data_IF_362289526165
#
_entry.id   IF_362289526165
#
_cell.length_a   1.000
_cell.length_b   1.000
_cell.length_c   1.000
_cell.angle_alpha   90.00
_cell.angle_beta   90.00
_cell.angle_gamma   90.00
#
_symmetry.space_group_name_H-M   'P 1'
#
loop_
_entity.id
_entity.type
_entity.pdbx_description
1 polymer ?
#
# COMPACT_ATOMS: atom_id res chain seq x y z
N UNK A 1 20.23 -12.53 -11.43
CA UNK A 1 19.62 -11.77 -10.54
C UNK A 1 18.18 -12.73 -10.81
N UNK A 2 17.72 -13.00 -9.29
CA UNK A 2 16.65 -13.89 -9.12
C UNK A 2 15.27 -12.37 -9.23
N UNK A 3 13.92 -12.74 -9.29
CA UNK A 3 13.12 -11.98 -9.13
C UNK A 3 12.13 -12.73 -8.56
N UNK A 4 11.58 -12.48 -7.43
CA UNK A 4 10.41 -13.26 -6.73
C UNK A 4 8.97 -12.61 -6.79
N UNK A 5 8.27 -13.39 -7.93
CA UNK A 5 6.83 -12.65 -7.99
C UNK A 5 5.64 -13.64 -7.07
N UNK A 6 4.96 -12.90 -6.14
CA UNK A 6 4.01 -13.01 -5.58
C UNK A 6 2.82 -12.71 -6.17
N UNK A 7 1.92 -13.75 -6.44
CA UNK A 7 0.74 -13.86 -7.48
C UNK A 7 -0.34 -14.90 -6.20
N UNK A 8 -1.63 -14.13 -6.60
CA UNK A 8 -2.56 -14.71 -5.93
C UNK A 8 -3.81 -15.86 -6.88
N UNK A 9 -2.92 -15.67 -8.32
CA UNK A 9 -3.67 -17.04 -8.92
C UNK A 9 -3.02 -18.32 -8.42
N UNK A 10 -3.43 -19.68 -8.10
CA UNK A 10 -3.45 -20.69 -8.23
C UNK A 10 -2.14 -21.09 -9.16
N UNK A 11 -1.20 -21.22 -8.39
CA UNK A 11 0.03 -21.70 -9.32
C UNK A 11 -0.13 -23.37 -10.03
N UNK A 12 -1.18 -23.98 -9.83
CA UNK A 12 -1.84 -25.33 -10.94
C UNK A 12 -2.28 -24.82 -12.21
N UNK A 13 -2.25 -22.90 -12.39
CA UNK A 13 -2.72 -22.29 -13.73
C UNK A 13 -1.46 -22.03 -14.38
N UNK A 14 -0.04 -22.14 -13.87
CA UNK A 14 0.95 -22.26 -14.50
C UNK A 14 1.62 -23.33 -14.61
N UNK A 15 1.43 -23.82 -16.05
CA UNK A 15 2.16 -25.30 -16.57
C UNK A 15 3.36 -24.95 -16.84
N UNK A 16 4.50 -25.88 -16.24
CA UNK A 16 5.46 -25.42 -16.68
C UNK A 16 6.61 -24.77 -15.20
N UNK A 17 5.80 -24.11 -14.47
CA UNK A 17 7.14 -23.48 -13.14
C UNK A 17 7.12 -24.81 -12.20
N UNK A 18 8.75 -24.90 -12.45
CA UNK A 18 9.38 -25.76 -11.14
C UNK A 18 8.95 -24.67 -10.19
N UNK A 19 8.29 -25.01 -8.99
CA UNK A 19 8.70 -24.11 -7.68
C UNK A 19 9.65 -25.00 -6.68
N UNK A 20 10.81 -24.63 -6.80
CA UNK A 20 11.79 -25.34 -5.81
C UNK A 20 11.53 -25.12 -4.32
N UNK A 21 10.70 -25.80 -3.84
CA UNK A 21 9.87 -25.71 -2.49
C UNK A 21 11.09 -25.55 -1.36
N UNK A 22 12.20 -26.25 -1.54
CA UNK A 22 13.42 -26.41 -1.40
C UNK A 22 14.60 -25.41 -1.16
N UNK A 23 14.78 -23.89 -1.75
CA UNK A 23 15.30 -23.44 -1.78
C UNK A 23 15.07 -22.22 -0.67
N UNK A 24 16.08 -21.85 0.34
CA UNK A 24 16.19 -21.47 1.66
C UNK A 24 15.60 -20.04 1.08
N UNK A 25 15.59 -19.20 0.09
CA UNK A 25 15.07 -17.84 -0.41
C UNK A 25 13.98 -18.11 -0.28
N UNK A 26 13.39 -19.01 -1.19
CA UNK A 26 11.84 -19.36 -1.22
C UNK A 26 11.29 -19.38 -0.02
N UNK A 27 11.60 -20.28 1.04
CA UNK A 27 10.89 -20.23 2.15
C UNK A 27 11.19 -18.97 3.11
N UNK A 28 11.92 -18.48 3.29
CA UNK A 28 12.39 -16.96 3.87
C UNK A 28 11.33 -16.24 3.39
N UNK A 29 11.20 -15.80 1.91
CA UNK A 29 10.33 -15.21 1.02
C UNK A 29 9.07 -15.69 1.38
N UNK A 30 8.32 -16.57 1.55
CA UNK A 30 6.98 -16.98 1.70
C UNK A 30 6.74 -16.67 3.36
N UNK A 31 7.79 -16.87 4.28
CA UNK A 31 7.42 -16.75 5.64
C UNK A 31 7.05 -15.35 6.17
N UNK A 32 7.76 -14.07 5.13
CA UNK A 32 7.93 -13.36 5.51
C UNK A 32 6.62 -12.53 5.07
N UNK A 33 6.45 -12.81 3.72
CA UNK A 33 4.98 -12.79 2.73
C UNK A 33 4.08 -13.34 3.84
N UNK A 34 3.85 -14.29 4.24
CA UNK A 34 2.85 -14.80 5.33
C UNK A 34 2.60 -13.55 6.23
N UNK A 35 3.73 -12.60 6.88
CA UNK A 35 3.86 -11.85 7.94
C UNK A 35 2.87 -10.57 7.18
N UNK A 36 3.86 -10.22 6.07
CA UNK A 36 3.91 -8.98 5.26
C UNK A 36 2.74 -8.67 4.58
N UNK A 37 2.07 -10.19 4.43
CA UNK A 37 0.48 -10.37 3.15
C UNK A 37 0.77 -9.79 2.09
N UNK A 38 1.12 -10.79 0.88
CA UNK A 38 0.78 -10.37 -0.41
C UNK A 38 1.95 -9.27 -0.67
N UNK A 39 3.16 -9.18 -0.23
CA UNK A 39 3.89 -7.90 -0.77
C UNK A 39 4.50 -8.44 -1.50
N UNK A 40 5.50 -7.69 -2.48
CA UNK A 40 6.58 -7.60 -2.77
C UNK A 40 7.18 -6.55 -2.17
N UNK A 41 8.89 -7.17 -1.75
CA UNK A 41 9.30 -5.99 -0.77
C UNK A 41 10.31 -5.56 -1.80
N UNK A 42 10.52 -4.17 -1.96
CA UNK A 42 11.44 -3.82 -2.48
C UNK A 42 12.08 -2.17 -1.64
N UNK A 43 13.30 -2.34 -1.80
CA UNK A 43 14.18 -1.61 -1.15
C UNK A 43 14.18 -0.13 -2.19
N UNK A 44 13.25 0.63 -1.34
CA UNK A 44 12.91 1.89 -2.30
C UNK A 44 14.36 2.58 -2.23
N UNK A 45 15.07 2.57 -0.88
CA UNK A 45 16.21 3.66 -1.09
C UNK A 45 17.14 2.50 -1.97
N UNK A 46 16.95 1.45 -2.68
CA UNK A 46 17.95 0.68 -3.76
C UNK A 46 19.88 0.42 -3.23
N UNK A 47 19.50 0.26 -1.49
CA UNK A 47 20.70 0.46 -0.91
C UNK A 47 21.10 -1.25 -0.54
N UNK A 48 20.15 -1.80 -0.49
CA UNK A 48 20.08 -3.47 0.07
C UNK A 48 19.89 -4.52 -0.92
N UNK A 49 20.41 -5.27 -1.49
CA UNK A 49 20.09 -6.02 -2.81
C UNK A 49 19.38 -7.38 -2.12
N UNK A 50 18.45 -7.45 -2.18
CA UNK A 50 17.62 -9.16 -1.52
C UNK A 50 18.63 -10.12 -2.80
N UNK A 51 19.14 -11.49 -2.20
CA UNK A 51 18.74 -12.28 -2.75
C UNK A 51 17.72 -12.92 -3.84
N UNK A 52 16.42 -12.56 -3.40
CA UNK A 52 15.43 -12.05 -4.96
C UNK A 52 14.99 -10.74 -4.71
N UNK A 53 15.49 -10.67 -6.57
CA UNK A 53 15.56 -8.83 -6.52
C UNK A 53 14.73 -8.53 -6.62
N UNK A 54 14.06 -7.28 -6.45
CA UNK A 54 12.91 -6.57 -6.56
C UNK A 54 13.65 -4.88 -6.95
N UNK A 55 13.09 -4.50 -8.18
CA UNK A 55 13.56 -3.01 -8.75
C UNK A 55 12.66 -2.36 -8.54
N UNK A 56 13.37 -0.97 -7.67
CA UNK A 56 12.84 -0.07 -7.20
C UNK A 56 12.70 0.85 -8.74
N UNK A 57 11.48 1.35 -8.96
CA UNK A 57 10.85 1.84 -10.14
C UNK A 57 11.11 3.73 -9.93
N UNK A 58 11.50 4.04 -10.94
CA UNK A 58 11.70 5.40 -10.70
C UNK A 58 10.95 6.65 -9.94
N UNK A 59 9.77 6.27 -10.20
CA UNK A 59 8.66 7.16 -9.58
C UNK A 59 8.27 6.76 -7.89
N UNK A 60 8.50 5.69 -7.39
CA UNK A 60 9.02 5.27 -6.56
C UNK A 60 10.33 4.97 -5.52
N UNK A 61 11.11 5.79 -6.30
CA UNK A 61 12.62 5.97 -5.52
C UNK A 61 11.89 7.19 -4.61
N UNK A 62 13.07 6.93 -2.76
CA UNK A 62 12.83 8.26 -2.33
C UNK A 62 13.83 9.33 -2.53
N UNK A 63 14.40 8.85 -3.59
CA UNK A 63 15.42 10.46 -4.05
C UNK A 63 14.23 11.75 -4.59
N UNK A 64 13.67 12.58 -3.51
CA UNK A 64 13.05 13.82 -3.88
C UNK A 64 13.60 14.47 -2.77
N UNK A 65 13.37 16.06 -2.68
CA UNK A 65 13.42 16.95 -1.69
C UNK A 65 12.67 16.65 -0.44
N UNK A 66 13.09 16.89 0.47
CA UNK A 66 12.56 16.50 2.13
C UNK A 66 11.99 17.70 2.61
N UNK A 67 10.98 17.80 2.83
CA UNK A 67 10.07 19.05 3.08
C UNK A 67 9.01 18.83 4.48
N UNK A 68 9.46 19.72 5.60
CA UNK A 68 8.76 19.63 6.61
C UNK A 68 7.24 20.71 6.13
N UNK A 69 6.05 19.57 6.21
CA UNK A 69 4.28 20.25 5.13
C UNK A 69 3.40 19.27 6.06
N UNK A 70 2.73 20.01 6.88
CA UNK A 70 1.47 19.52 7.03
C UNK A 70 0.65 18.59 6.55
N UNK A 71 -0.50 17.98 6.64
CA UNK A 71 -0.97 17.19 6.29
C UNK A 71 -2.29 17.67 5.18
N UNK A 72 -2.87 18.89 6.05
CA UNK A 72 -3.91 19.95 5.27
C UNK A 72 -3.09 20.13 4.02
N UNK A 73 -2.23 20.83 4.04
CA UNK A 73 -1.14 21.65 2.72
C UNK A 73 -1.09 20.37 1.73
N UNK A 74 -0.53 19.15 2.59
CA UNK A 74 0.06 18.23 1.93
C UNK A 74 -1.19 17.78 0.59
N UNK A 75 -2.56 17.26 1.58
CA UNK A 75 -3.81 16.76 0.80
C UNK A 75 -4.43 17.89 -0.40
N UNK A 76 -4.08 18.86 0.28
CA UNK A 76 -4.79 20.10 -1.05
C UNK A 76 -3.48 20.36 -1.99
N UNK A 77 -2.24 20.59 -1.82
CA UNK A 77 -1.49 20.15 -3.23
C UNK A 77 -1.35 19.03 -3.81
N UNK A 78 -1.59 17.72 -3.20
CA UNK A 78 -2.16 16.40 -4.29
C UNK A 78 -3.37 16.69 -5.00
N UNK A 79 -4.56 17.00 -4.08
CA UNK A 79 -5.60 17.48 -5.02
C UNK A 79 -5.95 18.55 -5.75
N UNK A 80 -4.73 19.76 -5.79
CA UNK A 80 -4.84 20.30 -6.98
C UNK A 80 -3.99 19.93 -8.27
N UNK A 81 -3.04 18.82 -8.01
CA UNK A 81 -1.81 18.50 -8.99
C UNK A 81 -3.09 17.24 -9.68
N UNK A 82 -4.04 16.30 -9.38
CA UNK A 82 -4.62 15.82 -9.83
C UNK A 82 -5.89 16.24 -10.81
N UNK A 83 -6.42 17.41 -9.98
CA UNK A 83 -7.30 18.64 -10.74
C UNK A 83 -6.79 19.04 -11.67
N UNK A 84 -5.98 19.54 -11.66
CA UNK A 84 -5.20 19.73 -12.74
C UNK A 84 -5.14 19.25 -14.58
N UNK A 85 -5.10 17.83 -13.96
CA UNK A 85 -5.13 16.85 -15.11
C UNK A 85 -6.03 16.95 -16.00
N UNK A 86 -7.03 17.54 -15.34
CA UNK A 86 -8.56 17.81 -16.36
C UNK A 86 -9.14 16.54 -16.92
N UNK A 87 -8.85 15.26 -16.11
CA UNK A 87 -9.31 14.05 -16.64
C UNK A 87 -10.48 13.68 -15.13
N UNK A 88 -11.64 12.96 -15.82
CA UNK A 88 -11.98 12.46 -14.82
C UNK A 88 -11.28 11.76 -13.95
N UNK A 89 -11.42 11.80 -12.50
CA UNK A 89 -11.08 11.08 -11.85
C UNK A 89 -12.07 9.99 -10.37
N UNK A 90 -12.00 8.71 -10.84
CA UNK A 90 -12.77 7.34 -10.51
C UNK A 90 -12.04 7.35 -9.32
N UNK A 91 -12.88 7.82 -8.27
CA UNK A 91 -12.34 7.22 -6.67
C UNK A 91 -12.98 5.84 -6.06
N UNK A 92 -11.71 4.95 -5.93
CA UNK A 92 -12.18 3.77 -5.21
C UNK A 92 -12.83 3.85 -3.78
N UNK A 93 -13.72 4.03 -3.44
CA UNK A 93 -14.37 4.37 -2.11
C UNK A 93 -14.71 3.38 -1.77
N UNK A 94 -13.77 2.82 -0.44
CA UNK A 94 -14.20 1.65 0.45
C UNK A 94 -15.08 2.28 1.79
N UNK A 95 -15.75 3.48 1.83
CA UNK A 95 -16.46 3.72 3.09
C UNK A 95 -15.07 4.12 4.50
N UNK A 96 -13.84 3.61 4.48
CA UNK A 96 -12.96 3.85 5.05
C UNK A 96 -12.22 4.73 5.36
N UNK A 97 -11.38 4.96 6.28
CA UNK A 97 -10.46 6.31 6.59
C UNK A 97 -10.03 7.18 4.99
N UNK A 98 -8.89 5.80 4.72
CA UNK A 98 -8.33 6.26 3.96
C UNK A 98 -8.83 7.11 2.38
N UNK A 99 -9.73 6.44 2.24
CA UNK A 99 -10.92 6.00 0.80
C UNK A 99 -12.30 7.85 0.65
N UNK A 100 -12.26 7.52 2.28
CA UNK A 100 -12.65 9.12 2.84
C UNK A 100 -12.17 10.31 2.75
N UNK A 101 -10.83 10.53 3.43
CA UNK A 101 -9.96 11.17 3.24
C UNK A 101 -9.56 11.95 1.65
N UNK A 102 -9.51 10.59 0.87
CA UNK A 102 -9.19 11.17 -0.13
C UNK A 102 -10.32 11.90 -1.06
N UNK A 103 -11.67 11.63 -1.16
CA UNK A 103 -12.78 12.46 -1.46
C UNK A 103 -12.84 13.08 -0.52
N UNK A 104 -12.74 13.57 0.83
CA UNK A 104 -12.97 14.97 1.40
C UNK A 104 -11.78 15.81 0.81
N UNK A 105 -10.50 15.30 0.71
CA UNK A 105 -9.40 16.41 -0.04
C UNK A 105 -9.78 16.66 -0.96
N UNK A 106 -10.39 15.99 -2.22
CA UNK A 106 -10.60 16.61 -3.56
C UNK A 106 -12.04 17.82 -3.38
N UNK A 107 -12.92 17.37 -2.55
CA UNK A 107 -13.81 18.19 -2.37
C UNK A 107 -13.40 19.61 -1.88
N UNK A 108 -12.68 19.79 -0.57
CA UNK A 108 -11.96 21.13 -0.31
C UNK A 108 -10.94 21.50 -1.28
N UNK A 109 -10.28 21.11 -2.46
CA UNK A 109 -9.76 21.70 -3.35
C UNK A 109 -10.92 22.30 -4.25
N UNK A 110 -12.25 21.67 -3.99
CA UNK A 110 -13.19 22.33 -5.43
C UNK A 110 -12.89 21.74 -6.93
N UNK A 111 -12.54 20.23 -6.38
CA UNK A 111 -13.35 19.63 -7.75
C UNK A 111 -14.20 19.73 -8.00
N UNK A 112 -14.16 20.14 -9.60
CA UNK A 112 -16.05 20.32 -10.27
C UNK A 112 -16.41 18.77 -10.16
N UNK A 113 -17.69 18.84 -10.17
CA UNK A 113 -18.60 17.69 -10.14
C UNK A 113 -18.54 16.77 -10.95
N UNK A 114 -18.34 17.60 -12.32
CA UNK A 114 -18.10 16.67 -13.53
C UNK A 114 -16.44 15.89 -13.79
N UNK A 115 -16.18 16.46 -13.18
CA UNK A 115 -14.58 15.78 -12.95
C UNK A 115 -14.24 14.54 -11.80
N UNK A 116 -15.44 14.46 -11.12
CA UNK A 116 -15.35 13.45 -9.54
C UNK A 116 -16.61 12.59 -9.68
N UNK A 117 -16.15 10.72 -9.70
CA UNK A 117 -16.75 10.03 -9.77
C UNK A 117 -16.31 8.89 -8.52
N UNK A 118 -17.41 9.13 -7.98
CA UNK A 118 -16.98 7.80 -6.70
C UNK A 118 -17.35 6.67 -6.82
N UNK A 119 -16.87 6.02 -6.89
CA UNK A 119 -16.99 4.01 -7.10
C UNK A 119 -16.96 3.81 -5.43
N UNK A 120 -18.42 3.22 -5.44
CA UNK A 120 -18.83 2.58 -4.58
C UNK A 120 -19.77 1.21 -4.17
N UNK A 121 -20.31 0.45 -3.76
CA UNK A 121 -20.46 -0.62 -3.43
C UNK A 121 -21.53 -0.81 -1.61
N UNK A 122 -22.38 -1.61 -2.30
CA UNK A 122 -23.30 -1.96 -0.68
C UNK A 122 -22.34 -1.99 0.51
N UNK A 123 -20.78 -2.60 0.97
CA UNK A 123 -20.52 -2.31 1.49
C UNK A 123 -19.54 -1.03 2.13
N UNK A 124 -19.38 -0.35 1.13
CA UNK A 124 -18.67 0.79 1.29
C UNK A 124 -19.89 1.98 1.36
N UNK A 125 -21.11 1.52 1.22
CA UNK A 125 -22.81 2.70 1.94
C UNK A 125 -22.67 1.81 3.46
N UNK A 126 -22.71 0.88 3.57
CA UNK A 126 -23.04 0.23 4.79
C UNK A 126 -21.89 0.92 6.08
N UNK A 127 -20.65 1.02 5.64
CA UNK A 127 -19.32 1.44 6.03
C UNK A 127 -19.65 3.07 6.48
N UNK A 128 -19.90 3.64 5.91
CA UNK A 128 -19.87 5.17 6.01
C UNK A 128 -21.34 6.21 5.07
N UNK A 129 -22.30 5.48 5.61
CA UNK A 129 -23.49 6.28 5.07
C UNK A 129 -23.69 7.53 4.96
N UNK A 130 -23.30 8.24 6.47
CA UNK A 130 -23.19 9.53 6.57
C UNK A 130 -23.11 10.35 5.51
N UNK A 131 -21.45 9.89 5.32
CA UNK A 131 -20.77 10.38 4.60
C UNK A 131 -21.00 10.22 3.22
N UNK A 132 -21.71 9.06 2.80
CA UNK A 132 -22.65 9.22 1.01
C UNK A 132 -23.89 10.60 1.25
N UNK A 133 -24.48 10.36 2.19
CA UNK A 133 -25.42 11.20 1.90
C UNK A 133 -24.61 12.74 1.87
N UNK A 134 -23.83 13.30 3.11
CA UNK A 134 -23.04 14.34 2.78
C UNK A 134 -22.84 15.08 1.09
N UNK A 135 -22.27 13.79 0.74
CA UNK A 135 -21.38 14.45 -0.84
C UNK A 135 -22.25 14.05 -1.48
N UNK A 136 -23.85 13.77 -1.60
CA UNK A 136 -24.51 13.16 -2.41
C UNK A 136 -24.62 13.97 -3.54
N UNK A 137 -24.45 15.47 -3.66
CA UNK A 137 -25.51 16.54 -4.50
C UNK A 137 -23.22 16.93 -5.12
N UNK A 138 -22.46 16.89 -4.58
CA UNK A 138 -21.24 17.31 -4.67
C UNK A 138 -20.61 16.52 -5.85
N UNK A 139 -20.90 15.21 -5.95
CA UNK A 139 -20.06 14.10 -6.71
C UNK A 139 -21.16 13.34 -7.88
N UNK A 140 -20.38 12.68 -8.63
CA UNK A 140 -21.02 11.41 -9.21
C UNK A 140 -21.00 10.18 -8.85
N UNK A 141 -21.36 9.41 -9.00
CA UNK A 141 -21.73 8.19 -8.14
C UNK A 141 -21.82 6.85 -9.08
N UNK A 142 -20.71 6.06 -8.88
CA UNK A 142 -20.67 4.63 -9.87
C UNK A 142 -20.77 3.52 -9.14
N UNK A 143 -21.56 3.05 -9.15
CA UNK A 143 -21.96 1.68 -8.13
C UNK A 143 -21.53 0.57 -9.11
N UNK A 144 -21.16 -0.26 -8.23
CA UNK A 144 -20.46 -1.68 -9.23
C UNK A 144 -20.49 -2.28 -7.67
N UNK A 145 -20.40 -4.01 -8.09
CA UNK A 145 -20.40 -5.16 -7.04
C UNK A 145 -19.61 -5.32 -6.07
N UNK A 146 -18.31 -4.92 -6.63
CA UNK A 146 -17.42 -4.62 -5.84
C UNK A 146 -16.62 -3.36 -6.58
N UNK A 147 -15.57 -2.65 -5.52
CA UNK A 147 -15.34 -1.29 -6.16
C UNK A 147 -14.05 -1.20 -7.18
N UNK A 148 -13.49 -2.48 -7.18
CA UNK A 148 -12.86 -2.77 -7.85
C UNK A 148 -12.46 -3.09 -9.33
N UNK A 149 -14.15 -3.95 -9.67
CA UNK A 149 -14.41 -3.87 -10.82
C UNK A 149 -14.76 -3.01 -12.16
N UNK A 150 -14.45 -1.31 -11.34
CA UNK A 150 -14.01 -0.46 -12.44
C UNK A 150 -12.93 -0.86 -13.13
N UNK A 151 -11.68 -1.09 -12.75
CA UNK A 151 -10.36 -1.40 -13.42
C UNK A 151 -10.77 -2.68 -14.81
N UNK A 152 -11.85 -3.34 -14.46
CA UNK A 152 -12.25 -4.01 -16.00
C UNK A 152 -12.74 -3.40 -17.15
N UNK A 153 -13.29 -1.84 -16.77
CA UNK A 153 -13.63 -1.51 -18.07
C UNK A 153 -13.04 -0.95 -18.83
N UNK A 154 -12.67 -1.39 -19.71
CA UNK A 154 -11.75 -1.45 -21.39
C UNK A 154 -11.47 0.02 -21.69
N UNK A 155 -12.53 0.79 -21.41
CA UNK A 155 -12.58 1.84 -22.02
C UNK A 155 -12.92 3.56 -21.00
N UNK A 156 -12.56 3.29 -19.57
CA UNK A 156 -12.75 4.30 -19.00
C UNK A 156 -11.96 5.92 -19.15
N UNK A 157 -12.93 6.67 -19.39
CA UNK A 157 -12.23 7.86 -20.25
C UNK A 157 -11.74 9.03 -18.77
N UNK A 158 -11.07 8.48 -17.64
CA UNK A 158 -10.33 8.96 -17.34
C UNK A 158 -9.36 8.40 -16.20
N UNK A 159 -8.82 8.55 -14.70
CA UNK A 159 -7.88 8.18 -13.98
C UNK A 159 -8.75 7.41 -12.71
N UNK A 160 -8.30 6.23 -12.42
CA UNK A 160 -8.19 5.43 -11.22
C UNK A 160 -8.13 6.01 -9.96
N UNK A 161 -8.19 6.67 -9.07
CA UNK A 161 -7.51 6.76 -7.84
C UNK A 161 -7.71 6.04 -6.51
N UNK A 162 -6.83 5.27 -6.18
CA UNK A 162 -6.92 4.41 -4.84
C UNK A 162 -6.40 5.16 -3.67
N UNK A 163 -6.46 4.48 -2.66
CA UNK A 163 -5.93 4.89 -0.95
C UNK A 163 -5.64 4.40 -0.69
N UNK A 164 -4.92 3.51 -1.51
CA UNK A 164 -3.43 2.03 -0.99
C UNK A 164 -2.70 2.74 0.22
N UNK A 165 -2.17 3.68 -0.21
CA UNK A 165 -0.53 4.24 0.50
C UNK A 165 -1.33 4.87 1.94
N UNK A 166 -2.52 4.91 1.93
CA UNK A 166 -3.12 5.19 3.47
C UNK A 166 -2.24 5.13 4.94
N UNK A 167 -2.42 3.71 4.90
CA UNK A 167 -2.06 3.16 5.70
C UNK A 167 -0.72 3.10 5.85
N UNK A 168 0.39 2.67 4.85
CA UNK A 168 2.06 3.02 4.60
C UNK A 168 2.10 4.11 4.88
N UNK A 169 1.95 4.84 4.57
CA UNK A 169 2.02 7.00 5.27
C UNK A 169 2.20 6.84 6.78
N UNK A 170 0.90 6.19 7.15
CA UNK A 170 1.35 6.13 8.48
C UNK A 170 2.04 5.12 9.29
N UNK A 171 2.70 4.04 8.58
CA UNK A 171 3.00 2.54 9.43
C UNK A 171 1.73 2.09 9.98
N UNK A 172 0.74 1.75 9.37
CA UNK A 172 -0.38 1.30 10.43
C UNK A 172 -0.21 0.02 10.52
N UNK A 173 0.31 -0.68 9.26
CA UNK A 173 0.10 -2.15 8.71
C UNK A 173 0.37 -3.22 9.78
N UNK A 174 2.32 -3.11 10.26
CA UNK A 174 2.27 -3.99 11.37
C UNK A 174 1.85 -3.52 12.46
N UNK A 175 2.13 -1.94 12.80
CA UNK A 175 2.03 -1.69 14.29
C UNK A 175 0.81 -1.58 14.56
N UNK A 176 -0.50 -1.63 13.85
CA UNK A 176 -1.81 -2.37 14.11
C UNK A 176 -1.78 -4.19 14.77
N UNK A 177 -0.92 -4.85 14.24
CA UNK A 177 -0.85 -6.02 14.37
C UNK A 177 0.08 -6.17 16.00
N UNK A 178 1.51 -5.35 15.98
CA UNK A 178 2.01 -5.09 17.60
C UNK A 178 1.26 -4.61 18.36
N UNK A 179 0.46 -3.80 18.26
CA UNK A 179 -0.94 -3.31 18.93
C UNK A 179 -1.85 -4.30 19.52
N UNK A 180 -2.42 -5.03 18.53
CA UNK A 180 -3.61 -6.06 18.86
C UNK A 180 -2.41 -7.50 19.44
N UNK A 181 -1.50 -8.14 19.18
CA UNK A 181 -0.36 -8.95 19.97
C UNK A 181 0.08 -8.89 21.00
N UNK A 182 0.58 -7.36 20.93
CA UNK A 182 1.51 -7.39 22.34
C UNK A 182 1.38 -6.34 23.09
N UNK A 183 0.47 -4.84 22.24
CA UNK A 183 -0.28 -4.36 23.50
C UNK A 183 0.66 -2.81 23.07
N UNK A 184 0.11 -1.59 23.58
CA UNK A 184 0.11 -0.31 23.18
C UNK A 184 1.58 0.15 23.31
N UNK A 185 2.22 -0.70 24.91
CA UNK A 185 3.90 -0.50 25.29
C UNK A 185 4.51 -0.89 24.28
N UNK A 186 4.41 -1.61 24.36
CA UNK A 186 5.25 -2.78 22.48
C UNK A 186 6.14 -1.28 21.21
N UNK A 187 4.74 -0.08 21.16
CA UNK A 187 4.79 0.32 19.87
C UNK A 187 6.14 1.41 20.51
N UNK A 188 6.11 1.41 21.46
CA UNK A 188 7.12 2.64 22.37
C UNK A 188 9.01 1.85 22.83
N UNK A 189 8.18 0.32 22.44
CA UNK A 189 9.69 -0.19 23.02
C UNK A 189 11.26 0.07 21.78
N UNK A 190 12.07 0.83 22.18
CA UNK A 190 13.29 0.57 21.30
C UNK A 190 13.42 -0.16 20.28
N UNK A 191 13.69 0.02 18.83
CA UNK A 191 13.73 -1.26 17.59
C UNK A 191 14.91 -1.75 18.04
N UNK A 192 14.89 -2.59 18.89
CA UNK A 192 16.30 -3.63 18.83
C UNK A 192 15.89 -5.13 18.20
N UNK A 193 16.85 -5.84 17.87
CA UNK A 193 17.00 -6.93 17.63
C UNK A 193 15.70 -7.99 18.07
N UNK A 194 16.06 -8.02 19.61
CA UNK A 194 15.44 -8.37 21.00
C UNK A 194 13.76 -7.97 20.38
N UNK A 195 13.34 -7.02 20.32
CA UNK A 195 11.89 -7.09 20.40
C UNK A 195 11.43 -6.84 18.80
N UNK A 196 12.01 -6.71 18.04
CA UNK A 196 11.80 -6.82 16.35
C UNK A 196 11.42 -8.48 16.31
N UNK A 197 12.57 -9.18 16.42
CA UNK A 197 12.49 -10.51 15.93
C UNK A 197 11.20 -11.46 17.58
N UNK A 198 10.93 -10.62 18.40
CA UNK A 198 9.78 -11.18 19.22
C UNK A 198 8.02 -11.16 18.17
N UNK A 199 8.50 -9.93 17.44
CA UNK A 199 7.16 -9.71 16.69
C UNK A 199 7.33 -10.62 15.97
N UNK A 200 8.65 -10.56 14.83
CA UNK A 200 8.75 -12.29 13.86
C UNK A 200 8.12 -13.35 14.37
N UNK A 201 8.48 -13.70 15.44
CA UNK A 201 8.46 -15.35 15.75
C UNK A 201 7.12 -15.68 16.59
N UNK A 202 6.33 -14.19 17.06
CA UNK A 202 4.77 -14.44 17.13
C UNK A 202 3.95 -14.44 15.66
N UNK A 203 4.64 -13.79 14.68
CA UNK A 203 3.98 -13.92 13.03
C UNK A 203 4.49 -15.80 12.86
N UNK A 204 4.95 -16.34 13.62
CA UNK A 204 5.24 -18.08 13.22
C UNK A 204 6.65 -17.86 12.20
N UNK A 205 7.28 -16.94 12.15
CA UNK A 205 9.07 -16.66 11.94
C UNK A 205 9.34 -17.89 12.60
N UNK A 206 10.23 -18.20 12.04
CA UNK A 206 12.07 -19.30 12.87
C UNK A 206 12.28 -17.62 13.42
N UNK A 207 13.39 -18.39 14.16
CA UNK A 207 14.41 -17.54 14.83
C UNK A 207 15.66 -17.07 14.35
N UNK A 208 16.12 -17.89 13.28
CA UNK A 208 17.00 -17.89 12.39
C UNK A 208 16.48 -16.52 11.08
N UNK A 209 15.10 -16.66 10.83
CA UNK A 209 14.78 -15.89 9.30
C UNK A 209 14.59 -15.10 9.96
N UNK A 210 13.77 -14.48 10.97
CA UNK A 210 13.48 -13.76 12.13
C UNK A 210 14.88 -12.57 12.27
N UNK A 211 15.84 -13.10 12.87
CA UNK A 211 17.44 -12.61 12.98
C UNK A 211 17.74 -12.02 10.96
N UNK A 212 17.28 -12.65 10.79
CA UNK A 212 17.62 -12.10 8.95
C UNK A 212 16.91 -10.92 8.38
N UNK A 213 15.67 -10.96 8.41
CA UNK A 213 14.78 -10.08 8.12
C UNK A 213 15.14 -9.26 9.02
N UNK A 214 15.48 -8.94 10.30
CA UNK A 214 15.65 -7.73 11.65
C UNK A 214 17.07 -7.15 10.72
N UNK A 215 18.02 -8.12 10.06
CA UNK A 215 19.77 -7.06 9.33
C UNK A 215 19.09 -6.98 8.26
N UNK A 216 18.37 -7.70 7.27
CA UNK A 216 18.02 -6.54 5.91
C UNK A 216 17.07 -5.39 6.14
N UNK A 217 16.12 -5.41 7.54
CA UNK A 217 15.23 -3.86 7.16
C UNK A 217 16.14 -2.95 8.11
N UNK A 218 16.95 -3.19 9.08
CA UNK A 218 18.30 -2.60 9.67
C UNK A 218 19.28 -1.88 8.77
N UNK A 219 19.63 -2.49 8.04
CA UNK A 219 20.45 -2.08 7.16
C UNK A 219 19.89 -1.33 5.91
N UNK A 220 18.86 -1.46 5.73
CA UNK A 220 17.91 0.04 4.50
C UNK A 220 17.45 0.80 5.70
N UNK A 221 17.11 0.48 6.91
CA UNK A 221 17.34 1.78 8.00
C UNK A 221 17.46 2.77 7.97
N UNK A 222 19.59 2.49 7.80
CA UNK A 222 20.53 3.19 7.83
C UNK A 222 20.33 5.11 6.39
N UNK A 223 19.22 4.07 5.42
CA UNK A 223 18.94 5.14 5.07
C UNK A 223 17.64 6.42 4.70
N UNK A 224 17.31 5.62 6.34
CA UNK A 224 15.87 5.95 6.68
C UNK A 224 15.63 7.74 6.61
N UNK A 225 14.75 8.51 5.84
CA UNK A 225 14.67 9.72 6.36
C UNK A 225 14.48 10.78 7.52
N UNK A 226 14.31 9.50 8.46
CA UNK A 226 14.05 9.71 9.72
C UNK A 226 14.73 9.05 10.99
N UNK A 227 15.02 8.95 12.18
CA UNK A 227 15.41 7.64 13.23
C UNK A 227 14.51 6.54 12.86
N UNK A 228 15.08 5.70 12.99
CA UNK A 228 14.39 4.13 13.57
C UNK A 228 14.57 3.68 14.81
N UNK A 229 13.60 4.66 15.87
CA UNK A 229 14.26 4.43 17.49
C UNK A 229 13.16 3.81 18.08
N UNK A 230 11.76 3.58 17.71
CA UNK A 230 11.14 2.43 18.38
C UNK A 230 10.74 1.64 17.39
N UNK A 231 9.71 0.60 17.54
CA UNK A 231 8.77 -0.53 17.09
C UNK A 231 8.13 -0.15 16.25
N UNK A 232 7.23 1.04 16.53
CA UNK A 232 6.44 2.11 15.68
C UNK A 232 7.06 2.53 14.57
N UNK A 233 8.34 3.36 14.26
CA UNK A 233 8.95 3.65 13.69
C UNK A 233 9.57 2.60 12.57
N UNK A 234 9.87 1.76 12.84
CA UNK A 234 10.24 0.15 12.11
C UNK A 234 9.16 -0.44 11.47
N UNK A 235 7.94 -0.48 12.48
CA UNK A 235 6.40 -0.61 11.41
C UNK A 235 6.40 0.66 10.19
N UNK A 236 6.79 1.81 10.74
CA UNK A 236 6.67 2.61 9.34
C UNK A 236 7.54 2.55 8.45
N UNK A 237 8.61 2.61 8.95
CA UNK A 237 9.62 2.06 7.61
C UNK A 237 9.80 1.03 6.53
N UNK A 238 8.84 -0.15 7.16
CA UNK A 238 8.62 -1.23 6.61
C UNK A 238 7.77 -1.35 5.67
N UNK A 239 6.34 -0.47 6.29
CA UNK A 239 5.66 -0.02 5.41
C UNK A 239 5.84 0.91 4.26
N UNK A 240 6.25 2.17 4.60
CA UNK A 240 6.97 3.02 4.01
C UNK A 240 8.09 2.87 2.45
N UNK A 241 9.00 2.00 3.49
CA UNK A 241 10.29 1.48 2.41
C UNK A 241 9.88 0.00 1.59
N UNK A 242 9.47 -0.79 1.97
CA UNK A 242 9.57 -1.74 1.64
C UNK A 242 8.43 -2.37 0.80
N UNK A 243 6.87 -2.18 1.42
CA UNK A 243 6.08 -2.06 0.99
C UNK A 243 5.45 -1.14 -0.13
N UNK A 244 5.73 -0.19 0.01
CA UNK A 244 5.53 1.10 -1.12
C UNK A 244 5.27 0.38 -2.09
N UNK A 245 6.03 0.26 -3.29
CA UNK A 245 5.75 0.05 -4.61
C UNK A 245 4.81 -0.77 -4.76
N UNK A 246 5.03 -2.12 -3.91
CA UNK A 246 3.87 -2.85 -4.41
C UNK A 246 1.84 -2.30 -4.06
N UNK A 247 2.04 -1.39 -3.22
CA UNK A 247 0.66 -1.28 -2.85
C UNK A 247 0.08 -0.93 -4.38
N UNK A 248 0.37 -0.03 -5.12
CA UNK A 248 -0.04 0.24 -6.74
C UNK A 248 0.17 -1.09 -7.41
N UNK A 249 1.30 -1.52 -7.64
CA UNK A 249 1.61 -2.57 -8.49
C UNK A 249 1.06 -3.83 -8.44
N UNK A 250 0.74 -4.47 -7.13
CA UNK A 250 -0.43 -5.32 -7.18
C UNK A 250 -1.63 -5.24 -7.86
N UNK A 251 -2.46 -3.57 -8.25
CA UNK A 251 -3.39 -3.27 -9.04
C UNK A 251 -2.52 -3.61 -10.58
N UNK A 252 -2.41 -3.32 -10.53
CA UNK A 252 -1.46 -3.18 -12.05
C UNK A 252 -1.29 -5.25 -12.74
N UNK A 253 -0.83 -5.40 -11.65
CA UNK A 253 -0.89 -7.22 -12.25
C UNK A 253 -2.38 -7.98 -11.86
N UNK A 254 -2.61 -7.18 -11.46
CA UNK A 254 -3.91 -8.43 -11.44
C UNK A 254 -5.29 -8.04 -12.14
N UNK A 255 -4.78 -6.66 -13.50
CA UNK A 255 -5.80 -6.26 -14.08
C UNK A 255 -5.16 -6.16 -15.34
N UNK A 256 -5.75 -7.57 -16.50
CA UNK A 256 -4.59 -6.87 -17.54
C UNK A 256 -4.98 -5.72 -18.44
N UNK A 257 -5.59 -4.91 -18.22
CA UNK A 257 -5.64 -3.77 -18.84
C UNK A 257 -6.38 -2.50 -17.77
N UNK A 258 -5.35 -2.10 -17.33
CA UNK A 258 -5.83 -1.02 -16.19
C UNK A 258 -5.45 0.51 -17.00
N UNK A 259 -6.60 1.25 -16.67
CA UNK A 259 -6.70 2.50 -17.08
C UNK A 259 -5.88 3.03 -16.35
N UNK A 260 -5.94 4.20 -16.78
CA UNK A 260 -4.28 5.61 -15.83
C UNK A 260 -4.89 5.35 -14.57
N UNK A 261 -4.12 4.76 -14.09
CA UNK A 261 -4.38 4.70 -12.26
C UNK A 261 -3.45 5.01 -11.34
N UNK A 262 -3.79 6.03 -10.55
CA UNK A 262 -2.48 6.18 -9.27
C UNK A 262 -3.51 6.20 -7.84
N UNK A 263 -2.17 6.35 -6.91
CA UNK A 263 -3.13 6.52 -5.67
C UNK A 263 -2.57 7.88 -5.01
N UNK A 264 -3.92 8.35 -4.19
CA UNK A 264 -3.69 9.42 -3.54
C UNK A 264 -2.49 10.21 -3.04
N UNK A 265 -2.37 8.82 -2.20
CA UNK A 265 -0.90 9.25 -0.77
C UNK A 265 0.43 9.25 -1.73
N UNK A 266 0.56 8.83 -2.84
CA UNK A 266 1.84 8.87 -3.57
C UNK A 266 2.64 10.08 -3.89
N UNK A 267 1.53 11.17 -3.38
CA UNK A 267 2.13 12.60 -3.74
C UNK A 267 3.43 12.87 -2.71
N UNK A 268 4.08 13.70 -3.71
CA UNK A 268 5.52 13.55 -2.52
C UNK A 268 5.15 14.46 -1.66
N UNK A 269 4.70 15.30 -1.48
CA UNK A 269 3.70 16.30 -0.09
C UNK A 269 3.36 15.31 1.16
N UNK A 270 2.72 14.07 0.66
CA UNK A 270 2.09 13.41 1.66
C UNK A 270 3.18 12.40 1.99
N UNK A 271 4.05 12.03 1.14
CA UNK A 271 5.36 11.43 1.76
C UNK A 271 6.45 12.21 2.26
N UNK A 272 6.47 13.41 2.18
CA UNK A 272 6.59 14.60 3.23
C UNK A 272 6.68 14.47 4.40
N UNK A 273 4.94 15.03 4.44
CA UNK A 273 4.41 14.75 5.74
C UNK A 273 4.31 13.29 6.55
N UNK A 274 4.79 12.35 5.76
CA UNK A 274 4.55 10.62 6.49
C UNK A 274 6.21 10.51 6.89
N UNK A 275 7.07 11.62 6.47
CA UNK A 275 8.85 11.43 6.88
C UNK A 275 8.59 11.70 8.58
N UNK A 276 7.75 13.10 8.71
CA UNK A 276 7.58 14.09 9.64
C UNK A 276 7.31 13.64 10.69
N UNK A 277 6.14 12.58 10.36
CA UNK A 277 5.27 12.30 10.90
C UNK A 277 5.18 11.80 12.64
N UNK A 278 4.79 12.14 13.67
CA UNK A 278 5.46 11.54 15.00
C UNK A 278 4.30 10.36 15.41
N UNK A 279 4.80 9.42 15.84
CA UNK A 279 3.95 8.38 16.20
C UNK A 279 2.84 8.65 17.08
N UNK A 280 1.61 8.88 16.95
CA UNK A 280 0.50 9.16 17.75
C UNK A 280 0.33 8.17 19.02
N UNK A 281 -0.22 8.64 20.18
CA UNK A 281 -0.46 7.74 21.36
C UNK A 281 -1.61 6.86 20.77
N UNK A 282 -0.98 6.23 20.94
CA UNK A 282 -1.72 4.89 20.47
C UNK A 282 -2.17 3.68 21.80
N UNK A 283 -3.12 3.85 22.31
CA UNK A 283 -3.95 2.64 23.44
C UNK A 283 -4.82 1.80 23.13
N UNK A 284 -5.37 2.36 21.53
CA UNK A 284 -6.57 0.78 20.62
C UNK A 284 -6.24 1.68 19.40
N UNK A 285 -6.96 0.18 18.74
CA UNK A 285 -7.18 0.43 17.28
C UNK A 285 -8.02 1.70 16.72
N UNK A 286 -8.43 2.46 17.68
CA UNK A 286 -9.72 3.70 16.88
C UNK A 286 -8.61 5.63 17.36
N UNK A 287 -7.43 5.22 17.49
CA UNK A 287 -6.49 5.68 18.09
C UNK A 287 -5.72 5.95 16.64
N UNK A 288 -5.88 5.00 15.76
CA UNK A 288 -4.89 4.86 14.48
C UNK A 288 -5.76 6.87 13.65
N UNK A 289 -4.92 7.28 13.04
CA UNK A 289 -5.32 7.99 11.91
C UNK A 289 -5.86 8.82 12.22
N UNK A 290 -5.31 9.81 13.42
CA UNK A 290 -6.20 10.84 14.51
C UNK A 290 -6.27 12.50 13.48
N UNK A 291 -5.13 12.64 12.95
CA UNK A 291 -5.27 13.44 11.68
C UNK A 291 -5.88 13.51 10.76
N UNK A 292 -6.47 12.16 9.98
CA UNK A 292 -7.10 11.82 8.50
C UNK A 292 -8.72 12.03 9.17
N UNK A 293 -8.73 11.53 10.43
CA UNK A 293 -10.10 11.48 11.15
C UNK A 293 -10.86 12.65 11.13
N UNK A 294 -9.74 14.08 11.74
CA UNK A 294 -10.05 15.17 11.98
C UNK A 294 -9.80 16.05 10.48
N UNK A 295 -9.60 15.81 9.53
CA UNK A 295 -9.74 16.58 8.38
C UNK A 295 -11.11 15.99 7.97
N UNK A 296 -11.33 14.89 8.10
CA UNK A 296 -12.57 14.35 7.78
C UNK A 296 -13.83 14.86 8.67
N UNK A 297 -13.91 14.76 10.19
CA UNK A 297 -14.78 15.73 10.88
C UNK A 297 -14.82 17.24 11.01
N UNK A 298 -13.65 17.53 10.38
CA UNK A 298 -13.90 19.06 9.55
C UNK A 298 -14.58 19.31 9.01
N UNK A 299 -14.66 18.48 7.82
CA UNK A 299 -15.52 18.42 6.54
C UNK A 299 -17.51 18.28 6.66
N UNK A 300 -17.26 16.85 7.59
CA UNK A 300 -18.55 16.15 7.84
C UNK A 300 -19.20 16.79 9.14
N UNK A 301 -18.72 17.26 10.48
CA UNK A 301 -19.35 17.10 11.28
C UNK A 301 -19.15 15.97 12.05
N UNK A 302 -19.23 14.87 11.53
CA UNK A 302 -19.55 13.26 12.14
C UNK A 302 -18.61 13.36 13.49
N UNK A 303 -18.98 13.24 14.24
CA UNK A 303 -18.37 13.31 15.89
C UNK A 303 -18.12 11.74 16.30
N UNK A 304 -19.21 11.05 16.14
CA UNK A 304 -18.98 9.70 16.05
C UNK A 304 -18.10 8.68 15.09
N UNK A 305 -17.98 9.03 13.80
CA UNK A 305 -17.20 9.13 12.70
C UNK A 305 -15.63 9.26 13.39
N UNK A 306 -15.46 10.26 13.91
CA UNK A 306 -14.56 11.03 14.39
C UNK A 306 -13.39 9.79 15.78
N UNK A 307 -14.53 9.83 16.24
CA UNK A 307 -14.00 9.32 17.72
C UNK A 307 -14.39 7.54 18.06
N UNK A 308 -15.17 6.95 17.25
CA UNK A 308 -15.16 5.49 16.98
C UNK A 308 -15.02 4.99 15.93
N UNK A 309 -14.66 5.27 14.75
CA UNK A 309 -14.12 4.82 13.48
C UNK A 309 -12.91 4.22 13.93
N UNK A 310 -12.97 2.71 13.73
CA UNK A 310 -12.08 1.84 13.35
C UNK A 310 -11.65 1.49 11.90
N UNK A 311 -10.02 1.02 11.46
CA UNK A 311 -10.14 0.73 10.65
C UNK A 311 -10.86 -0.77 10.35
N UNK A 312 -11.65 -1.90 9.59
CA UNK A 312 -11.91 -2.67 9.73
C UNK A 312 -11.29 -2.88 8.19
N UNK A 313 -10.70 -4.46 8.22
CA UNK A 313 -10.16 -5.16 7.26
C UNK A 313 -10.89 -4.99 5.68
N UNK A 314 -9.54 -4.44 4.99
CA UNK A 314 -9.87 -4.15 3.56
C UNK A 314 -11.07 -5.18 2.62
N UNK A 315 -12.30 -4.54 2.47
CA UNK A 315 -13.32 -5.16 1.79
C UNK A 315 -13.12 -5.39 0.34
N UNK A 316 -12.21 -4.38 -0.05
CA UNK A 316 -11.68 -4.31 -1.58
C UNK A 316 -10.73 -5.80 -2.32
N UNK A 317 -10.27 -6.07 -0.86
CA UNK A 317 -9.62 -7.42 -1.07
C UNK A 317 -9.33 -9.18 -0.46
N UNK A 318 -10.88 -9.25 -0.67
CA UNK A 318 -10.95 -10.51 -0.27
C UNK A 318 -11.02 -11.35 -1.56
N UNK A 319 -9.10 -11.43 -1.98
CA UNK A 319 -9.41 -12.97 -2.67
C UNK A 319 -8.43 -13.77 -1.97
N UNK A 320 -8.91 -14.99 -2.60
CA UNK A 320 -8.77 -16.32 -1.42
C UNK A 320 -7.11 -16.41 -0.83
N UNK A 321 -7.24 -16.87 0.40
CA UNK A 321 -5.35 -16.75 0.91
C UNK A 321 -4.31 -17.57 0.19
N UNK A 322 -4.31 -17.99 -0.69
CA UNK A 322 -3.20 -18.77 -1.46
C UNK A 322 -2.15 -17.65 -2.14
N UNK A 323 -1.56 -16.89 -1.67
CA UNK A 323 -0.19 -16.45 -1.73
C UNK A 323 0.78 -17.29 -2.75
N UNK A 324 1.18 -17.32 -3.41
CA UNK A 324 2.29 -17.88 -4.18
C UNK A 324 3.55 -17.26 -4.74
N UNK A 325 4.70 -17.77 -4.16
CA UNK A 325 5.61 -16.92 -4.84
C UNK A 325 6.58 -17.89 -5.76
N UNK A 326 6.96 -17.08 -6.75
CA UNK A 326 7.70 -17.86 -7.97
C UNK A 326 8.85 -16.86 -8.37
N UNK A 327 10.46 -18.15 -8.29
CA UNK A 327 11.56 -16.89 -8.41
C UNK A 327 12.15 -17.01 -10.10
N UNK A 328 12.18 -16.23 -10.56
CA UNK A 328 12.62 -15.92 -11.99
C UNK A 328 14.23 -16.21 -11.97
N UNK A 329 14.94 -16.93 -12.52
CA UNK A 329 16.40 -17.03 -12.53
C UNK A 329 16.44 -16.34 -14.36
N UNK A 330 17.64 -15.53 -14.59
CA UNK A 330 18.68 -15.31 -15.24
C UNK A 330 17.45 -14.54 -16.01
N UNK A 331 17.66 -13.27 -15.50
CA UNK A 331 16.61 -12.19 -16.59
C UNK A 331 17.82 -10.66 -16.49
N UNK A 332 18.54 -11.16 -17.40
CA UNK A 332 19.39 -9.52 -17.83
C UNK A 332 18.46 -8.84 -18.39
N UNK A 333 17.40 -9.32 -18.81
CA UNK A 333 16.49 -8.18 -19.41
C UNK A 333 15.55 -7.11 -18.06
N UNK A 334 15.49 -7.48 -16.99
CA UNK A 334 14.88 -6.73 -16.29
C UNK A 334 15.45 -5.42 -15.94
N UNK A 335 16.60 -5.36 -16.33
CA UNK A 335 17.42 -3.83 -16.72
C UNK A 335 17.50 -2.86 -16.67
N UNK A 336 17.18 -2.66 -17.63
CA UNK A 336 16.72 -1.35 -18.80
C UNK A 336 16.26 -0.34 -17.97
N UNK A 337 16.76 0.63 -18.13
CA UNK A 337 16.09 1.56 -17.59
C UNK A 337 14.31 2.17 -17.91
N UNK A 338 14.10 1.61 -19.12
CA UNK A 338 12.69 1.35 -19.39
C UNK A 338 11.87 0.14 -19.47
N UNK A 339 12.26 -0.51 -18.03
CA UNK A 339 11.55 -1.32 -17.57
C UNK A 339 10.19 -1.15 -17.27
N UNK A 340 9.27 -1.56 -17.88
CA UNK A 340 7.66 -1.19 -17.50
C UNK A 340 7.36 -2.58 -17.43
N UNK A 341 7.07 -2.58 -16.07
CA UNK A 341 6.28 -4.28 -15.24
C UNK A 341 5.27 -4.23 -15.81
N UNK A 342 4.35 -3.77 -16.09
CA UNK A 342 3.32 -3.99 -16.64
C UNK A 342 3.16 -4.08 -18.11
N UNK A 343 4.44 -3.86 -19.16
CA UNK A 343 4.44 -4.09 -20.14
C UNK A 343 4.99 -5.41 -20.56
N UNK A 344 5.41 -5.64 -19.47
CA UNK A 344 6.42 -6.85 -19.53
C UNK A 344 5.34 -8.09 -18.78
N UNK A 345 4.35 -7.99 -17.96
CA UNK A 345 3.25 -8.75 -17.35
C UNK A 345 2.20 -8.95 -18.83
N UNK A 346 1.97 -7.63 -19.90
CA UNK A 346 1.40 -7.72 -21.12
C UNK A 346 1.80 -8.47 -21.67
N UNK A 347 3.08 -8.56 -22.27
CA UNK A 347 3.57 -9.74 -23.51
C UNK A 347 3.10 -11.09 -22.84
N UNK A 348 2.77 -11.14 -23.73
CA UNK A 348 2.36 -12.80 -23.94
C UNK A 348 4.38 -13.77 -23.68
N UNK A 349 4.94 -12.72 -24.04
CA UNK A 349 6.03 -13.51 -23.34
C UNK A 349 6.29 -13.17 -21.84
N UNK A 350 5.78 -12.49 -21.13
CA UNK A 350 5.60 -13.54 -19.58
C UNK A 350 5.29 -14.48 -19.35
N UNK A 351 3.78 -14.96 -19.83
CA UNK A 351 3.49 -16.01 -19.45
C UNK A 351 3.85 -17.13 -20.12
N UNK A 352 4.20 -17.11 -21.52
CA UNK A 352 5.24 -17.94 -22.53
C UNK A 352 6.19 -18.16 -21.81
N UNK A 353 7.00 -17.18 -21.28
CA UNK A 353 8.46 -17.49 -20.27
C UNK A 353 8.67 -18.47 -19.11
N UNK A 354 7.39 -18.14 -18.59
CA UNK A 354 7.04 -18.53 -17.11
C UNK A 354 6.05 -20.11 -17.40
N UNK A 355 5.55 -20.24 -18.58
CA UNK A 355 4.52 -21.65 -19.17
C UNK A 355 5.98 -22.56 -19.50
N UNK A 356 6.85 -21.94 -20.23
CA UNK A 356 8.08 -22.87 -21.11
C UNK A 356 8.99 -22.99 -20.64
N UNK A 357 9.43 -23.20 -18.96
CA UNK A 357 10.45 -23.07 -18.52
C UNK A 357 10.34 -23.96 -16.96
#
# INVERSE_FOLDING_TARGET
>A
MKLVVSTTLPLKDYRGIEFSKDKKDVQIFRQVHGIISDSWLVDRSNKVNLPFASVALPEYSLNFPIKNIDLDTACFNRSKELIASNKKIYVLWSGGIDSTLTVVALLEADIPKDQIYVVCNTDSLKENYNFFLKISDRVNFVSTERVMQILKYDNLDGMVLSAEHGDLSYGYDFSSEMLQILGPDYLKLPATRENIVKYFTHKKLDVESANCWYDVFMESAKNSPRPIDTTYDFSWWAGFNWRWQYALEKFRMRFYRIPDSTTFFIGQDIQNWSIHHQQPDLNNLRDFKPEYKKIIFRYTGDEDYYKNKIKHESTTLYYGSNSYAAVLENQSRIHTKDFDLFSYYQEDNFINQWICR
#
